data_IF_542875508521
#
_entry.id   IF_542875508521
#
_cell.length_a   1.000
_cell.length_b   1.000
_cell.length_c   1.000
_cell.angle_alpha   90.00
_cell.angle_beta   90.00
_cell.angle_gamma   90.00
#
_symmetry.space_group_name_H-M   'P 1'
#
loop_
_entity.id
_entity.type
_entity.pdbx_description
1 polymer ?
#
# COMPACT_ATOMS: atom_id res chain seq x y z
N UNK A 1 3.51 -18.91 -69.46
CA UNK A 1 2.46 -19.56 -68.94
C UNK A 1 2.95 -20.03 -66.93
N UNK A 2 4.37 -20.02 -66.91
CA UNK A 2 4.93 -20.37 -65.26
C UNK A 2 5.06 -19.20 -64.69
N UNK A 3 5.31 -17.65 -65.16
CA UNK A 3 5.27 -16.61 -64.40
C UNK A 3 3.62 -15.94 -63.76
N UNK A 4 2.57 -16.81 -64.61
CA UNK A 4 1.06 -16.52 -63.95
C UNK A 4 1.10 -17.86 -62.69
N UNK A 5 1.54 -18.52 -62.96
CA UNK A 5 0.93 -19.91 -61.88
C UNK A 5 2.18 -19.52 -60.47
N UNK A 6 3.35 -19.21 -60.85
CA UNK A 6 3.73 -18.29 -59.65
C UNK A 6 3.24 -17.17 -58.94
N UNK A 7 2.62 -16.42 -59.88
CA UNK A 7 1.69 -15.26 -59.28
C UNK A 7 0.78 -15.47 -58.25
N UNK A 8 -0.20 -16.81 -58.97
CA UNK A 8 -1.32 -17.40 -57.95
C UNK A 8 -0.62 -18.41 -56.80
N UNK A 9 0.33 -18.79 -57.04
CA UNK A 9 0.96 -19.89 -55.90
C UNK A 9 1.14 -18.56 -54.67
N UNK A 10 1.96 -17.21 -55.42
CA UNK A 10 1.77 -15.79 -54.21
C UNK A 10 1.01 -15.39 -53.54
N UNK A 11 -0.26 -15.53 -54.22
CA UNK A 11 -2.03 -14.98 -53.88
C UNK A 11 -2.12 -15.80 -53.16
N UNK A 12 -1.93 -16.85 -53.22
CA UNK A 12 -2.53 -18.00 -52.20
C UNK A 12 -1.79 -17.98 -50.81
N UNK A 13 -0.39 -18.29 -51.00
CA UNK A 13 0.39 -18.24 -49.77
C UNK A 13 -0.19 -17.26 -48.83
N UNK A 14 -0.25 -15.71 -49.35
CA UNK A 14 -0.57 -13.86 -48.72
C UNK A 14 -1.98 -14.23 -48.35
N UNK A 15 -2.80 -15.24 -47.91
CA UNK A 15 -4.29 -15.90 -47.62
C UNK A 15 -4.16 -16.17 -46.71
N UNK A 16 -2.82 -17.03 -45.88
CA UNK A 16 -2.86 -17.66 -44.96
C UNK A 16 -2.99 -17.14 -43.54
N UNK A 17 -3.71 -16.40 -43.18
CA UNK A 17 -4.12 -15.53 -42.04
C UNK A 17 -3.77 -17.03 -40.36
N UNK A 18 -2.48 -16.91 -40.35
CA UNK A 18 -2.25 -17.46 -39.52
C UNK A 18 -3.19 -16.77 -37.69
N UNK A 19 -3.74 -17.86 -37.38
CA UNK A 19 -4.45 -17.69 -36.43
C UNK A 19 -3.57 -18.21 -35.25
N UNK A 20 -2.98 -17.67 -33.83
CA UNK A 20 -2.25 -17.31 -33.37
C UNK A 20 -2.85 -16.66 -31.80
N UNK A 21 -2.30 -17.54 -30.84
CA UNK A 21 -2.58 -16.74 -29.28
C UNK A 21 -2.24 -15.56 -29.50
N UNK A 22 -3.19 -14.14 -28.71
CA UNK A 22 -2.29 -13.39 -28.98
C UNK A 22 -1.65 -12.95 -27.45
N UNK A 23 -0.35 -12.40 -27.01
CA UNK A 23 0.21 -11.98 -25.54
C UNK A 23 -0.46 -11.28 -25.28
N UNK A 24 -1.18 -11.06 -23.80
CA UNK A 24 -1.77 -9.82 -23.15
C UNK A 24 -0.92 -9.80 -22.41
N UNK A 25 -0.39 -8.75 -21.77
CA UNK A 25 0.37 -8.19 -21.07
C UNK A 25 -0.15 -6.83 -20.02
N UNK A 26 -0.12 -6.52 -18.79
CA UNK A 26 -0.34 -5.73 -18.25
C UNK A 26 -0.12 -4.27 -18.79
N UNK A 27 0.24 -3.98 -20.06
CA UNK A 27 0.25 -2.75 -20.78
C UNK A 27 -0.89 -2.29 -22.18
N UNK A 28 -0.76 -4.04 -22.50
CA UNK A 28 -1.48 -3.50 -23.86
C UNK A 28 -3.03 -4.17 -23.33
N UNK A 29 -3.23 -4.99 -22.34
CA UNK A 29 -5.05 -5.03 -21.59
C UNK A 29 -6.15 -4.07 -22.17
N UNK A 30 -5.36 -2.67 -22.12
CA UNK A 30 -6.77 -2.21 -21.95
C UNK A 30 -6.76 -1.56 -23.48
N UNK A 31 -6.39 -1.82 -24.75
CA UNK A 31 -6.26 -1.90 -26.16
C UNK A 31 -6.59 -3.00 -26.89
N UNK A 32 -6.69 -4.12 -26.27
CA UNK A 32 -7.08 -5.09 -26.21
C UNK A 32 -8.63 -5.72 -26.35
N UNK A 33 -9.07 -5.45 -24.85
CA UNK A 33 -10.69 -5.56 -24.40
C UNK A 33 -11.19 -4.88 -24.15
N UNK A 34 -11.53 -4.01 -25.61
CA UNK A 34 -12.82 -3.32 -25.56
C UNK A 34 -14.13 -3.81 -25.09
N UNK A 35 -15.01 -2.78 -24.92
CA UNK A 35 -16.55 -2.70 -24.32
C UNK A 35 -17.53 -4.47 -24.63
N UNK A 36 -17.02 -4.49 -25.87
CA UNK A 36 -18.24 -5.16 -26.96
C UNK A 36 -17.44 -6.46 -26.77
N UNK A 37 -16.16 -6.72 -26.96
CA UNK A 37 -15.74 -7.81 -27.27
C UNK A 37 -15.65 -9.32 -26.40
N UNK A 38 -15.48 -10.38 -27.26
CA UNK A 38 -15.60 -11.55 -26.33
C UNK A 38 -13.96 -12.44 -26.44
N UNK A 39 -13.28 -12.34 -25.03
CA UNK A 39 -11.87 -12.90 -25.35
C UNK A 39 -12.08 -14.48 -24.34
N UNK A 40 -11.02 -14.79 -24.19
CA UNK A 40 -10.45 -15.95 -23.55
C UNK A 40 -9.52 -15.92 -23.63
N UNK A 41 -8.91 -15.87 -21.86
CA UNK A 41 -7.37 -15.86 -21.65
C UNK A 41 -7.34 -16.88 -20.58
N UNK A 42 -6.15 -17.72 -21.24
CA UNK A 42 -5.39 -18.10 -19.98
C UNK A 42 -4.59 -17.59 -19.72
N UNK A 43 -4.35 -17.46 -17.94
CA UNK A 43 -3.07 -17.10 -17.43
C UNK A 43 -2.51 -18.47 -16.67
N UNK A 44 -0.47 -18.02 -17.03
CA UNK A 44 0.20 -18.99 -16.96
C UNK A 44 1.35 -18.67 -16.45
N UNK A 45 2.13 -19.67 -16.36
CA UNK A 45 3.55 -19.45 -16.27
C UNK A 45 4.62 -20.51 -16.56
N UNK A 46 5.82 -20.41 -16.37
CA UNK A 46 6.79 -20.86 -17.17
C UNK A 46 7.18 -22.12 -16.50
N UNK A 47 7.47 -21.85 -15.46
CA UNK A 47 7.54 -22.82 -14.25
C UNK A 47 6.66 -24.31 -14.25
N UNK A 48 5.41 -23.91 -14.33
CA UNK A 48 4.28 -24.62 -14.35
C UNK A 48 4.10 -25.73 -15.20
N UNK A 49 4.38 -27.38 -15.05
CA UNK A 49 4.54 -28.40 -15.48
C UNK A 49 3.19 -28.72 -16.20
N UNK A 50 1.78 -28.00 -15.70
CA UNK A 50 0.87 -27.94 -16.47
C UNK A 50 0.39 -27.26 -17.00
N UNK A 51 0.45 -25.55 -17.33
CA UNK A 51 0.38 -25.14 -18.24
C UNK A 51 1.31 -25.51 -19.93
N UNK A 52 2.49 -25.95 -19.58
CA UNK A 52 3.47 -26.30 -20.84
C UNK A 52 2.80 -27.85 -21.21
N UNK A 53 1.66 -28.36 -20.56
CA UNK A 53 1.08 -29.35 -21.47
C UNK A 53 0.38 -29.22 -22.45
N UNK A 54 -0.75 -27.79 -21.28
CA UNK A 54 -1.65 -27.18 -21.83
C UNK A 54 -1.61 -26.33 -22.82
N UNK A 55 -0.69 -25.59 -23.04
CA UNK A 55 -0.41 -24.94 -24.02
C UNK A 55 -0.71 -25.22 -26.07
N UNK A 56 -0.20 -26.74 -25.83
CA UNK A 56 -0.69 -26.96 -27.55
C UNK A 56 -2.12 -27.19 -27.44
N UNK A 57 -2.80 -27.73 -26.61
CA UNK A 57 -4.41 -27.55 -26.36
C UNK A 57 -5.02 -26.35 -26.14
N UNK A 58 -4.63 -25.53 -26.24
CA UNK A 58 -5.02 -24.18 -26.25
C UNK A 58 -4.88 -23.23 -27.09
N UNK A 59 -3.53 -23.76 -27.98
CA UNK A 59 -3.02 -23.40 -29.45
C UNK A 59 -3.92 -24.30 -30.65
N UNK A 60 -4.32 -25.06 -30.74
CA UNK A 60 -5.53 -26.08 -30.98
C UNK A 60 -6.69 -25.18 -30.83
N UNK A 61 -7.54 -25.20 -29.57
CA UNK A 61 -8.67 -24.37 -29.36
C UNK A 61 -8.74 -23.29 -30.05
N UNK A 62 -7.58 -22.20 -29.93
CA UNK A 62 -7.39 -20.80 -30.55
C UNK A 62 -7.81 -21.18 -32.12
N UNK A 63 -7.58 -21.99 -32.94
CA UNK A 63 -7.46 -22.52 -34.27
C UNK A 63 -8.63 -22.96 -34.90
N UNK A 64 -9.05 -23.76 -33.91
CA UNK A 64 -10.47 -23.97 -33.98
C UNK A 64 -11.47 -23.09 -34.09
N UNK A 65 -11.65 -21.91 -32.87
CA UNK A 65 -12.67 -20.85 -32.50
C UNK A 65 -12.56 -19.93 -33.74
N UNK A 66 -11.11 -19.81 -34.04
CA UNK A 66 -10.90 -18.32 -35.30
C UNK A 66 -11.20 -19.23 -36.92
N UNK A 67 -11.10 -20.48 -36.96
CA UNK A 67 -11.77 -21.22 -38.23
C UNK A 67 -13.49 -21.21 -38.12
N UNK A 68 -13.99 -20.95 -37.28
CA UNK A 68 -15.27 -21.06 -36.65
C UNK A 68 -16.21 -20.11 -37.11
N UNK A 69 -17.30 -20.29 -37.87
CA UNK A 69 -17.94 -19.17 -38.31
C UNK A 69 -19.16 -18.70 -37.68
N UNK A 70 -19.33 -18.99 -36.43
CA UNK A 70 -20.37 -18.62 -35.24
C UNK A 70 -19.17 -17.80 -34.18
N UNK A 71 -18.17 -18.59 -33.92
CA UNK A 71 -17.56 -18.03 -32.60
C UNK A 71 -15.84 -17.22 -33.68
N UNK A 72 -15.72 -16.59 -34.94
CA UNK A 72 -14.86 -15.89 -35.49
C UNK A 72 -14.16 -14.36 -34.99
N UNK A 73 -15.29 -14.31 -34.12
CA UNK A 73 -15.16 -12.90 -33.33
C UNK A 73 -14.54 -12.88 -32.26
N UNK A 74 -14.05 -14.65 -31.43
CA UNK A 74 -13.68 -14.50 -29.86
C UNK A 74 -12.07 -14.11 -29.93
N UNK A 75 -11.81 -13.43 -29.28
CA UNK A 75 -10.44 -13.28 -29.21
C UNK A 75 -9.86 -14.46 -27.94
N UNK A 76 -8.36 -14.65 -28.35
CA UNK A 76 -8.04 -15.43 -27.55
C UNK A 76 -6.62 -15.25 -27.42
N UNK A 77 -6.52 -15.29 -26.06
CA UNK A 77 -5.13 -14.72 -25.55
C UNK A 77 -4.38 -15.18 -24.28
N UNK A 78 -2.91 -15.21 -23.87
CA UNK A 78 -2.32 -15.34 -22.60
C UNK A 78 -1.94 -14.65 -22.09
N UNK A 79 -1.64 -14.50 -20.79
CA UNK A 79 -1.10 -13.70 -19.92
C UNK A 79 0.32 -14.86 -19.00
N UNK A 80 1.17 -14.41 -19.03
CA UNK A 80 2.25 -14.68 -18.16
C UNK A 80 2.44 -14.02 -16.96
N UNK A 81 1.81 -14.60 -15.48
CA UNK A 81 2.15 -13.77 -14.67
C UNK A 81 3.07 -13.41 -13.88
N UNK A 82 4.23 -14.01 -14.15
CA UNK A 82 5.40 -13.50 -13.93
C UNK A 82 6.11 -12.22 -14.74
N UNK A 83 5.82 -12.31 -16.04
CA UNK A 83 5.62 -11.16 -16.50
C UNK A 83 4.39 -10.11 -15.94
N UNK A 84 3.16 -10.06 -16.35
CA UNK A 84 2.33 -9.15 -16.10
C UNK A 84 1.76 -9.60 -14.68
N UNK A 85 2.13 -9.43 -13.29
CA UNK A 85 1.46 -9.79 -12.27
C UNK A 85 0.61 -8.59 -11.06
N UNK A 86 0.50 -7.40 -12.21
CA UNK A 86 -0.62 -6.37 -12.01
C UNK A 86 -1.71 -7.18 -13.06
N UNK A 87 -1.88 -7.71 -13.71
CA UNK A 87 -2.59 -7.88 -14.62
C UNK A 87 -3.58 -9.42 -13.88
N UNK A 88 -2.28 -10.39 -13.21
CA UNK A 88 -2.61 -11.19 -12.68
C UNK A 88 -3.58 -11.33 -11.08
N UNK A 89 -2.90 -10.23 -10.54
CA UNK A 89 -3.90 -9.70 -9.34
C UNK A 89 -4.69 -8.79 -9.73
N UNK A 90 -4.98 -7.86 -10.74
CA UNK A 90 -6.31 -7.29 -11.13
C UNK A 90 -7.33 -8.61 -11.40
N UNK A 91 -7.22 -9.62 -11.61
CA UNK A 91 -7.95 -10.83 -12.11
C UNK A 91 -8.38 -11.70 -11.05
N UNK A 92 -7.38 -11.97 -9.85
CA UNK A 92 -7.59 -12.65 -8.39
C UNK A 92 -7.14 -13.92 -9.31
N UNK A 93 -5.71 -14.10 -9.65
CA UNK A 93 -5.81 -15.26 -10.23
C UNK A 93 -4.89 -16.16 -9.30
N UNK A 94 -5.52 -17.01 -8.48
CA UNK A 94 -5.10 -17.66 -7.07
C UNK A 94 -4.41 -18.57 -7.75
N UNK A 95 -4.55 -19.77 -8.87
CA UNK A 95 -3.79 -20.97 -9.72
C UNK A 95 -3.49 -21.24 -10.97
N UNK A 96 -2.99 -22.01 -11.19
CA UNK A 96 -2.03 -21.91 -12.90
C UNK A 96 -2.40 -23.46 -13.05
N UNK A 97 -2.80 -23.53 -14.86
CA UNK A 97 -3.76 -22.47 -15.62
C UNK A 97 -4.98 -22.00 -14.78
N UNK A 98 -5.31 -21.08 -15.09
CA UNK A 98 -6.71 -20.51 -14.93
C UNK A 98 -7.37 -19.78 -16.21
N UNK A 99 -8.21 -20.37 -16.75
CA UNK A 99 -8.91 -19.76 -17.83
C UNK A 99 -9.81 -18.77 -17.60
N UNK A 100 -10.38 -17.82 -18.08
CA UNK A 100 -11.20 -16.91 -17.99
C UNK A 100 -11.89 -16.27 -19.61
N UNK A 101 -13.54 -16.70 -19.21
CA UNK A 101 -14.02 -15.83 -20.68
C UNK A 101 -14.44 -14.54 -19.93
N UNK A 102 -14.68 -13.40 -21.32
CA UNK A 102 -14.50 -12.25 -20.71
C UNK A 102 -15.80 -11.78 -21.88
N UNK A 103 -17.09 -11.24 -21.78
CA UNK A 103 -18.01 -10.54 -22.10
C UNK A 103 -18.61 -9.66 -21.78
N UNK A 104 -18.73 -8.52 -22.68
CA UNK A 104 -19.34 -7.35 -22.20
C UNK A 104 -19.32 -6.61 -20.86
N UNK A 105 -17.38 -6.71 -20.62
CA UNK A 105 -16.73 -6.45 -18.90
C UNK A 105 -17.47 -7.98 -17.58
N UNK A 106 -18.41 -8.45 -18.17
CA UNK A 106 -18.58 -9.67 -17.79
C UNK A 106 -17.29 -10.42 -17.33
N UNK A 107 -16.37 -11.05 -16.50
CA UNK A 107 -15.44 -12.14 -16.54
C UNK A 107 -15.83 -13.38 -15.77
N UNK A 108 -15.58 -14.41 -15.91
CA UNK A 108 -16.27 -15.81 -16.23
C UNK A 108 -15.18 -16.79 -15.79
N UNK A 109 -15.04 -17.35 -14.66
CA UNK A 109 -13.67 -18.14 -14.23
C UNK A 109 -14.00 -19.93 -14.75
N UNK A 110 -13.62 -20.34 -16.06
CA UNK A 110 -13.91 -21.80 -16.20
C UNK A 110 -13.04 -22.84 -15.59
N UNK A 111 -14.49 -23.49 -14.84
CA UNK A 111 -13.81 -24.44 -14.43
C UNK A 111 -12.88 -25.40 -14.53
N UNK A 112 -11.61 -26.19 -13.75
CA UNK A 112 -10.64 -26.83 -14.40
C UNK A 112 -11.25 -28.23 -14.61
N UNK A 113 -12.29 -29.07 -14.77
CA UNK A 113 -12.68 -29.86 -15.20
C UNK A 113 -13.20 -29.81 -16.52
N UNK A 114 -13.56 -28.48 -16.72
CA UNK A 114 -14.26 -28.30 -18.49
C UNK A 114 -13.07 -27.32 -18.79
N UNK A 115 -12.05 -27.67 -18.85
CA UNK A 115 -10.60 -26.87 -19.18
C UNK A 115 -10.28 -27.39 -21.14
N UNK A 116 -10.72 -28.77 -20.87
CA UNK A 116 -10.74 -29.61 -22.43
C UNK A 116 -11.78 -28.93 -23.04
N UNK A 117 -12.76 -28.74 -22.93
CA UNK A 117 -14.04 -28.66 -23.70
C UNK A 117 -14.19 -26.96 -24.39
N UNK A 118 -13.28 -26.00 -24.38
CA UNK A 118 -13.57 -24.87 -24.48
C UNK A 118 -14.10 -24.44 -25.67
N UNK A 119 -14.01 -24.79 -26.32
CA UNK A 119 -14.36 -24.75 -27.97
C UNK A 119 -15.99 -25.10 -27.87
N UNK A 120 -16.90 -25.71 -27.35
CA UNK A 120 -18.07 -26.50 -27.23
C UNK A 120 -18.92 -25.26 -25.90
N UNK A 121 -17.69 -24.79 -25.05
CA UNK A 121 -18.13 -24.15 -23.94
C UNK A 121 -18.68 -22.70 -25.12
N UNK A 122 -17.59 -21.92 -25.95
CA UNK A 122 -18.20 -21.03 -26.38
C UNK A 122 -19.10 -21.13 -27.59
N UNK A 123 -19.13 -22.21 -28.58
CA UNK A 123 -20.20 -22.33 -29.68
C UNK A 123 -21.75 -22.57 -29.28
N UNK A 124 -21.78 -23.33 -28.00
CA UNK A 124 -23.10 -23.74 -27.18
C UNK A 124 -23.32 -22.54 -26.67
N UNK A 125 -22.71 -22.03 -26.34
CA UNK A 125 -22.90 -20.65 -25.49
C UNK A 125 -23.33 -20.53 -23.64
N UNK A 126 -22.66 -22.13 -23.57
CA UNK A 126 -22.69 -22.65 -21.85
C UNK A 126 -21.82 -21.93 -20.54
N UNK A 127 -21.29 -20.43 -21.49
CA UNK A 127 -20.63 -19.63 -20.60
C UNK A 127 -21.70 -18.64 -19.67
N UNK A 128 -23.03 -18.99 -20.12
CA UNK A 128 -24.00 -18.26 -19.54
C UNK A 128 -24.61 -19.30 -18.25
N UNK A 129 -23.90 -20.55 -18.56
CA UNK A 129 -23.96 -21.27 -17.05
C UNK A 129 -23.02 -20.66 -15.76
N UNK A 130 -22.04 -20.42 -16.33
CA UNK A 130 -21.00 -19.87 -15.56
C UNK A 130 -21.59 -18.52 -14.58
N UNK A 131 -21.47 -18.44 -13.64
CA UNK A 131 -21.77 -17.06 -12.30
C UNK A 131 -20.35 -16.00 -12.86
N UNK A 132 -20.80 -15.58 -13.06
CA UNK A 132 -20.44 -14.44 -13.51
C UNK A 132 -19.55 -13.77 -12.32
N UNK A 133 -17.82 -13.00 -12.27
CA UNK A 133 -17.51 -12.58 -10.77
C UNK A 133 -17.90 -11.09 -10.07
N UNK A 134 -18.75 -11.36 -9.07
CA UNK A 134 -18.94 -10.17 -8.37
C UNK A 134 -18.72 -9.00 -8.22
N UNK A 135 -19.16 -7.91 -8.86
CA UNK A 135 -19.05 -6.72 -9.67
C UNK A 135 -17.91 -5.88 -8.86
N UNK A 136 -18.00 -5.75 -7.73
CA UNK A 136 -16.56 -5.54 -6.76
C UNK A 136 -15.54 -6.41 -6.82
N UNK A 137 -15.55 -7.16 -7.29
CA UNK A 137 -14.56 -8.41 -7.61
C UNK A 137 -14.07 -8.27 -9.19
N UNK A 138 -14.38 -7.25 -10.02
CA UNK A 138 -14.70 -7.48 -11.28
C UNK A 138 -13.13 -6.51 -11.48
N UNK A 139 -12.66 -7.07 -12.64
CA UNK A 139 -10.88 -6.47 -12.95
C UNK A 139 -11.33 -5.10 -13.46
N UNK A 140 -12.16 -4.72 -13.74
CA UNK A 140 -13.34 -3.44 -15.16
C UNK A 140 -13.65 -2.48 -13.91
N UNK A 141 -13.48 -2.88 -12.75
CA UNK A 141 -13.72 -1.97 -11.57
C UNK A 141 -12.82 -0.92 -11.27
N UNK A 142 -13.14 0.25 -10.56
CA UNK A 142 -11.87 1.10 -9.98
C UNK A 142 -11.36 0.30 -8.67
N UNK A 143 -12.07 -0.80 -8.24
CA UNK A 143 -11.02 -1.16 -7.23
C UNK A 143 -10.16 -2.55 -7.54
N UNK A 144 -10.76 -3.54 -8.75
CA UNK A 144 -9.66 -4.02 -9.58
C UNK A 144 -8.47 -3.65 -9.91
N UNK A 145 -9.20 -2.48 -10.49
CA UNK A 145 -7.88 -0.56 -11.18
C UNK A 145 -6.70 -0.87 -9.76
N UNK A 146 -7.41 -0.63 -8.85
CA UNK A 146 -6.31 -0.17 -7.50
C UNK A 146 -5.13 -1.32 -7.52
N UNK A 147 -5.68 -2.62 -7.20
CA UNK A 147 -5.46 -4.17 -7.20
C UNK A 147 -4.49 -4.10 -8.00
N UNK A 148 -4.33 -4.17 -9.28
CA UNK A 148 -3.58 -4.17 -10.35
C UNK A 148 -2.15 -2.86 -9.97
N UNK A 149 -2.80 -2.02 -9.13
CA UNK A 149 -1.32 -0.77 -9.11
C UNK A 149 -0.90 -1.37 -7.86
N UNK A 150 -1.41 -1.61 -7.34
CA UNK A 150 -0.60 -2.45 -6.10
C UNK A 150 0.37 -3.83 -6.91
N UNK A 151 -0.20 -3.92 -7.36
CA UNK A 151 0.52 -5.44 -7.63
C UNK A 151 1.76 -5.45 -8.44
N UNK A 152 1.57 -4.01 -9.13
CA UNK A 152 2.81 -3.29 -9.71
C UNK A 152 3.62 -2.79 -9.30
N UNK A 153 3.29 -2.01 -8.04
CA UNK A 153 3.72 -1.12 -6.91
C UNK A 153 4.89 -2.45 -6.47
N UNK A 154 4.11 -3.84 -5.96
CA UNK A 154 4.82 -4.75 -5.27
C UNK A 154 6.02 -5.29 -5.80
N UNK A 155 5.70 -5.30 -7.17
CA UNK A 155 6.75 -5.95 -7.95
C UNK A 155 8.35 -4.74 -8.30
N UNK A 156 7.42 -3.79 -8.26
CA UNK A 156 8.92 -2.58 -8.07
C UNK A 156 9.75 -2.49 -6.66
N UNK A 157 8.62 -2.52 -5.67
CA UNK A 157 9.18 -2.43 -4.43
C UNK A 157 10.14 -4.02 -3.93
N UNK A 158 9.61 -5.29 -4.82
CA UNK A 158 11.00 -5.98 -4.76
C UNK A 158 12.31 -6.05 -5.42
N UNK A 159 11.86 -5.16 -6.47
CA UNK A 159 13.25 -5.02 -7.51
C UNK A 159 14.09 -3.75 -7.09
N UNK A 160 13.87 -3.19 -5.79
CA UNK A 160 14.49 -2.19 -4.96
C UNK A 160 15.19 -2.77 -4.05
N UNK A 161 16.29 -1.88 -4.13
CA UNK A 161 17.83 -2.73 -3.19
C UNK A 161 17.17 -2.86 -1.54
N UNK A 162 17.98 -3.48 -0.84
CA UNK A 162 17.67 -3.33 0.51
C UNK A 162 18.06 -2.25 1.31
N UNK A 163 19.27 -1.96 0.53
CA UNK A 163 19.74 -0.65 0.91
C UNK A 163 18.95 0.47 0.70
N UNK A 164 18.28 0.55 0.31
CA UNK A 164 16.84 1.91 -0.10
C UNK A 164 15.58 1.57 1.07
N UNK A 165 15.21 0.02 1.24
CA UNK A 165 13.91 -0.26 1.82
C UNK A 165 14.85 0.37 3.65
N UNK A 166 15.96 0.10 3.82
CA UNK A 166 16.60 0.67 4.82
C UNK A 166 16.44 2.05 4.97
N UNK A 167 16.96 2.96 3.88
CA UNK A 167 16.93 4.56 3.82
C UNK A 167 15.70 4.59 3.97
N UNK A 168 14.24 3.90 3.56
CA UNK A 168 12.91 4.25 3.94
C UNK A 168 12.61 4.12 4.95
N UNK A 169 12.72 3.33 5.85
CA UNK A 169 12.54 2.83 7.22
C UNK A 169 13.17 3.83 8.08
N UNK A 170 14.68 4.03 8.12
CA UNK A 170 15.21 5.32 8.52
C UNK A 170 14.78 6.75 8.58
N UNK A 171 14.43 7.00 7.61
CA UNK A 171 13.53 7.89 7.33
C UNK A 171 12.50 8.43 7.70
N UNK A 172 11.14 7.39 7.96
CA UNK A 172 9.87 6.95 8.88
C UNK A 172 10.34 7.32 10.10
N UNK A 173 11.35 6.59 10.24
CA UNK A 173 11.64 6.41 12.07
C UNK A 173 12.25 7.39 12.48
N UNK A 174 12.78 8.75 11.57
CA UNK A 174 13.86 9.83 11.57
C UNK A 174 11.98 10.82 11.63
N UNK A 175 11.27 11.01 10.79
CA UNK A 175 10.29 11.89 11.07
C UNK A 175 9.69 11.55 12.14
N UNK A 176 9.13 10.01 12.63
CA UNK A 176 8.77 9.85 13.92
C UNK A 176 8.91 10.30 15.14
N UNK A 177 9.94 10.45 15.26
CA UNK A 177 11.35 10.79 16.34
C UNK A 177 11.78 12.06 16.50
N UNK A 178 11.36 12.86 15.24
CA UNK A 178 12.12 14.01 15.29
C UNK A 178 10.80 15.29 15.20
N UNK A 179 9.86 14.49 14.67
CA UNK A 179 8.29 15.33 14.47
C UNK A 179 7.70 15.55 15.94
N UNK A 180 7.85 15.44 17.09
CA UNK A 180 7.54 15.50 18.11
C UNK A 180 8.08 16.21 18.64
N UNK A 181 9.43 16.21 18.99
CA UNK A 181 10.83 17.57 19.26
C UNK A 181 10.57 18.88 18.77
N UNK A 182 9.96 18.83 17.45
CA UNK A 182 10.03 20.42 16.44
C UNK A 182 8.20 20.60 16.85
N UNK A 183 7.50 19.59 16.67
CA UNK A 183 5.68 20.32 17.51
C UNK A 183 5.76 19.89 18.50
N UNK A 184 5.56 20.89 19.64
CA UNK A 184 5.55 20.20 20.79
C UNK A 184 4.16 20.24 20.58
N UNK A 185 3.32 19.36 21.82
CA UNK A 185 2.15 18.91 21.70
C UNK A 185 1.33 20.04 22.87
N UNK A 186 -0.28 20.47 22.11
CA UNK A 186 -0.60 21.55 23.05
C UNK A 186 -0.58 21.56 24.32
N UNK A 187 -0.81 20.51 24.76
CA UNK A 187 -0.91 19.75 26.38
C UNK A 187 0.35 20.14 27.17
N UNK A 188 1.55 20.22 26.21
CA UNK A 188 2.87 20.74 26.99
C UNK A 188 2.84 22.55 27.21
N UNK A 189 2.21 23.11 25.95
CA UNK A 189 2.14 24.94 25.99
C UNK A 189 0.90 25.17 27.56
N UNK A 190 -0.41 24.26 27.34
CA UNK A 190 -0.94 24.42 28.30
C UNK A 190 -0.74 24.46 29.74
N UNK A 191 0.05 23.20 29.91
CA UNK A 191 1.12 23.19 31.28
C UNK A 191 1.78 24.19 31.83
N UNK A 192 2.43 25.14 30.52
CA UNK A 192 3.53 25.83 31.04
C UNK A 192 2.34 27.14 31.31
N UNK A 193 1.72 27.42 30.40
CA UNK A 193 0.75 28.38 31.06
C UNK A 193 -0.30 28.42 32.46
N UNK A 194 -0.78 27.04 33.27
CA UNK A 194 -0.67 27.08 34.35
C UNK A 194 0.50 26.81 34.90
N UNK A 195 0.92 27.19 35.80
CA UNK A 195 2.65 26.77 36.45
C UNK A 195 2.73 28.58 36.00
N UNK A 196 3.27 28.89 35.05
CA UNK A 196 3.13 30.24 35.23
C UNK A 196 1.94 31.48 35.88
N UNK A 197 0.78 30.96 35.84
CA UNK A 197 -0.87 31.59 36.68
C UNK A 197 -0.42 31.38 38.16
N UNK A 198 -0.07 29.92 38.19
CA UNK A 198 0.03 29.18 39.56
C UNK A 198 1.86 30.33 40.63
N UNK A 199 2.77 30.50 39.63
CA UNK A 199 3.80 31.42 40.25
C UNK A 199 3.25 32.80 40.22
N UNK A 200 2.24 33.71 39.61
CA UNK A 200 2.03 34.76 39.47
C UNK A 200 1.06 34.94 40.61
N UNK A 201 0.10 33.97 40.93
CA UNK A 201 -0.83 34.30 42.29
C UNK A 201 -0.20 33.85 43.66
N UNK A 202 1.14 33.15 43.30
CA UNK A 202 1.81 32.91 44.82
C UNK A 202 2.25 34.28 45.09
N UNK A 203 2.99 35.36 44.20
CA UNK A 203 3.39 36.59 43.98
C UNK A 203 2.78 37.37 44.76
N UNK A 204 1.20 37.29 44.50
CA UNK A 204 0.17 38.43 44.66
C UNK A 204 0.00 37.69 46.26
N UNK A 205 -0.01 36.61 46.34
CA UNK A 205 -0.59 36.41 47.88
C UNK A 205 0.66 36.64 48.81
N UNK A 206 1.99 36.76 48.53
CA UNK A 206 3.27 37.42 49.38
C UNK A 206 2.99 38.56 49.31
N UNK A 207 2.29 39.47 48.49
CA UNK A 207 2.70 40.95 48.48
C UNK A 207 1.96 41.21 49.37
N UNK A 208 0.53 40.77 49.34
CA UNK A 208 -0.62 41.11 50.36
C UNK A 208 -0.35 40.72 52.13
N UNK A 209 0.12 39.64 51.94
CA UNK A 209 0.50 39.17 53.46
C UNK A 209 1.59 40.31 54.21
N UNK A 210 2.47 40.83 53.42
CA UNK A 210 3.81 41.77 53.26
C UNK A 210 3.15 42.71 54.03
N UNK A 211 1.70 43.29 53.21
CA UNK A 211 0.94 44.69 52.78
C UNK A 211 0.31 44.38 54.75
N UNK A 212 0.29 43.51 55.45
CA UNK A 212 -0.70 43.06 56.87
C UNK A 212 0.48 43.35 57.53
N UNK A 213 1.76 42.59 57.17
CA UNK A 213 2.76 43.30 58.39
C UNK A 213 3.21 44.51 58.75
N UNK A 214 3.53 45.60 57.33
CA UNK A 214 3.80 46.89 57.33
C UNK A 214 2.56 47.12 57.94
N UNK A 215 1.38 46.77 58.01
CA UNK A 215 0.66 47.20 58.43
C UNK A 215 -0.18 47.78 59.92
N UNK A 216 0.11 46.01 60.58
CA UNK A 216 0.54 45.63 62.23
C UNK A 216 2.07 46.67 62.83
N UNK A 217 2.85 47.01 62.22
CA UNK A 217 3.95 47.45 62.99
C UNK A 217 3.78 48.70 62.93
N UNK A 218 2.75 49.49 63.14
CA UNK A 218 2.57 50.94 63.35
C UNK A 218 1.96 51.38 64.82
N UNK A 219 0.76 50.03 65.20
CA UNK A 219 0.23 50.75 66.60
C UNK A 219 1.38 50.08 67.79
N UNK A 220 2.47 49.28 67.71
CA UNK A 220 2.82 48.97 69.08
C UNK A 220 3.98 50.16 69.32
N UNK A 221 4.78 51.02 69.89
CA UNK A 221 5.42 51.95 69.81
C UNK A 221 5.43 53.07 70.96
N UNK A 222 5.24 52.81 72.78
CA UNK A 222 5.89 53.71 73.46
C UNK A 222 6.16 53.24 74.52
N UNK A 223 7.65 54.36 74.70
CA UNK A 223 8.33 54.75 76.24
C UNK A 223 9.47 54.21 76.23
N UNK A 224 10.33 54.93 76.43
CA UNK A 224 11.57 54.82 77.88
C UNK A 224 13.27 54.36 77.43
N UNK A 225 14.07 55.50 77.14
CA UNK A 225 15.40 54.94 77.45
C UNK A 225 15.54 55.74 78.57
N UNK A 226 17.38 55.50 79.30
CA UNK A 226 18.42 55.08 78.81
C UNK A 226 19.47 54.02 79.87
N UNK A 227 20.53 53.69 79.59
CA UNK A 227 21.87 54.72 79.60
C UNK A 227 22.99 53.41 79.37
N UNK A 228 23.91 53.69 78.73
CA UNK A 228 25.16 52.48 78.78
C UNK A 228 26.55 52.40 79.60
N UNK A 229 26.95 51.56 79.18
CA UNK A 229 28.56 51.97 79.69
C UNK A 229 29.47 50.22 79.41
N UNK A 230 30.68 50.68 79.40
CA UNK A 230 32.09 49.57 79.43
C UNK A 230 31.52 48.15 79.60
N UNK A 231 32.64 46.90 78.76
CA UNK A 231 34.49 46.59 78.41
C UNK A 231 34.82 45.87 78.72
N UNK A 232 36.09 45.26 78.17
CA UNK A 232 36.95 43.82 78.65
C UNK A 232 36.53 42.76 78.73
N UNK A 233 37.48 42.28 77.69
CA UNK A 233 38.44 41.10 77.71
C UNK A 233 37.80 39.66 78.21
N UNK A 234 38.86 38.65 77.34
CA UNK A 234 39.15 37.18 78.11
C UNK A 234 38.26 36.19 77.46
N UNK A 235 38.42 35.02 77.17
CA UNK A 235 39.06 34.08 76.58
C UNK A 235 39.44 33.04 77.51
N UNK A 236 38.83 31.52 76.99
CA UNK A 236 38.88 30.47 77.08
C UNK A 236 39.15 29.97 78.84
N UNK A 237 38.41 29.18 78.91
CA UNK A 237 38.47 27.71 80.08
C UNK A 237 38.48 26.41 79.41
N UNK A 238 39.17 25.51 79.38
CA UNK A 238 39.30 23.71 78.95
C UNK A 238 39.24 23.22 80.43
N UNK A 239 38.58 21.90 80.74
CA UNK A 239 38.33 20.87 81.68
C UNK A 239 39.50 20.43 81.83
N UNK A 240 40.07 19.90 83.32
CA UNK A 240 40.61 19.13 83.73
C UNK A 240 41.85 18.31 83.46
N UNK A 241 42.97 17.64 83.91
CA UNK A 241 42.88 16.41 85.13
C UNK A 241 42.70 15.00 84.61
N UNK A 242 43.40 14.28 85.04
CA UNK A 242 44.77 13.50 85.57
C UNK A 242 45.38 13.21 85.17
N UNK A 243 47.09 13.16 85.00
CA UNK A 243 47.52 12.41 86.37
C UNK A 243 47.72 11.16 86.29
N UNK A 244 48.37 9.97 86.68
CA UNK A 244 48.63 8.82 86.81
C UNK A 244 47.56 7.58 87.73
#
# INVERSE_FOLDING_TARGET
MLLLRILALLGFVATLSFAQVTEVTDDNVGSLIGNSDEWLLEFYADWCGYCRKFAPTYEAVQRVLASSPTSHNVGVGKVNVETSPGLAARFFVQRLPTIMHIKNHEVRVIPADRMNDLVSIIENQSWTELQAVNGMTSPFSVIGTMVACTGKMVKWASSMSNVTICLLMVALLGMVVIFPVYFPTTADLEKQEEEARLLEQEKVQQIEDKKKDDKNTLDDGKSTAPKPESSESTTKQRRSKHID
#
